data_IF_091811603948
#
_entry.id   IF_091811603948
#
_cell.length_a   1.000
_cell.length_b   1.000
_cell.length_c   1.000
_cell.angle_alpha   90.00
_cell.angle_beta   90.00
_cell.angle_gamma   90.00
#
_symmetry.space_group_name_H-M   'P 1'
#
loop_
_entity.id
_entity.type
_entity.pdbx_description
1 polymer ?
#
# COMPACT_ATOMS: atom_id res chain seq x y z
N UNK A 1 10.03 -34.35 6.55
CA UNK A 1 8.98 -35.07 6.88
C UNK A 1 9.16 -34.91 8.47
N UNK A 2 8.44 -34.36 9.22
CA UNK A 2 8.20 -35.43 10.53
C UNK A 2 9.66 -34.30 11.84
N UNK A 3 9.63 -33.69 12.91
CA UNK A 3 8.50 -33.93 14.17
C UNK A 3 10.22 -33.96 14.75
N UNK A 4 9.62 -32.52 15.67
CA UNK A 4 10.83 -32.95 17.03
C UNK A 4 11.51 -31.86 17.33
N UNK A 5 11.62 -30.28 17.96
CA UNK A 5 12.44 -29.24 17.98
C UNK A 5 11.49 -28.80 18.96
N UNK A 6 12.31 -28.79 20.22
CA UNK A 6 11.26 -28.13 20.93
C UNK A 6 11.47 -26.62 21.25
N UNK A 7 10.49 -25.64 21.78
CA UNK A 7 9.88 -23.95 21.38
C UNK A 7 11.23 -23.75 22.39
N UNK A 8 12.36 -23.03 21.55
CA UNK A 8 12.72 -21.60 22.01
C UNK A 8 12.13 -20.56 21.39
N UNK A 9 11.15 -19.98 21.65
CA UNK A 9 10.78 -18.86 21.02
C UNK A 9 11.61 -17.74 21.97
N UNK A 10 12.75 -17.50 21.08
CA UNK A 10 12.93 -15.94 21.42
C UNK A 10 12.10 -15.36 20.79
N UNK A 11 11.29 -14.53 21.51
CA UNK A 11 10.33 -13.39 20.81
C UNK A 11 11.59 -12.68 20.14
N UNK A 12 11.66 -13.12 18.53
CA UNK A 12 12.16 -12.35 17.71
C UNK A 12 11.32 -11.17 17.83
N UNK A 13 10.87 -9.98 18.55
CA UNK A 13 10.20 -8.83 18.52
C UNK A 13 11.32 -8.04 17.44
N UNK A 14 10.93 -8.39 16.40
CA UNK A 14 11.89 -7.50 15.44
C UNK A 14 11.50 -6.44 15.57
N UNK A 15 12.25 -4.72 16.31
CA UNK A 15 12.09 -3.78 16.52
C UNK A 15 11.75 -3.39 15.21
N UNK A 16 11.02 -3.30 14.66
CA UNK A 16 10.03 -2.43 14.01
C UNK A 16 10.90 -1.26 13.73
N UNK A 17 11.82 -1.14 12.97
CA UNK A 17 11.31 -0.23 11.65
C UNK A 17 12.12 -1.23 10.22
N UNK A 18 11.57 -0.67 9.19
CA UNK A 18 12.14 -1.08 8.15
C UNK A 18 11.49 -2.29 7.38
N UNK A 19 10.16 -2.86 7.48
CA UNK A 19 9.49 -3.36 6.41
C UNK A 19 9.06 -2.18 6.06
N UNK A 20 9.41 -1.48 4.93
CA UNK A 20 8.88 -0.87 4.08
C UNK A 20 7.64 0.06 4.14
N UNK A 21 7.05 1.01 5.50
CA UNK A 21 5.94 1.42 5.71
C UNK A 21 5.99 2.80 4.42
N UNK A 22 4.98 2.15 3.49
CA UNK A 22 4.71 3.27 2.50
C UNK A 22 4.60 4.22 3.36
N UNK A 23 4.71 5.70 2.44
CA UNK A 23 4.02 6.76 3.94
C UNK A 23 2.67 6.56 3.90
N UNK A 24 1.97 6.46 5.17
CA UNK A 24 0.93 6.15 5.41
C UNK A 24 0.29 7.74 5.19
N UNK A 25 -0.45 7.99 4.46
CA UNK A 25 -0.84 9.25 3.94
C UNK A 25 -1.89 9.84 5.18
N UNK A 26 -1.12 10.27 5.95
CA UNK A 26 -2.19 10.47 7.73
C UNK A 26 -3.03 11.77 7.10
N UNK A 27 -2.18 12.43 6.77
CA UNK A 27 -2.89 14.16 6.22
C UNK A 27 -4.04 13.94 5.46
N UNK A 28 -4.21 13.06 4.44
CA UNK A 28 -4.87 12.89 3.50
C UNK A 28 -5.07 13.88 2.29
N UNK A 29 -3.85 14.44 2.43
CA UNK A 29 -3.36 15.40 1.16
C UNK A 29 -3.90 14.74 -0.18
N UNK A 30 -3.50 13.21 -0.55
CA UNK A 30 -3.44 12.40 -1.61
C UNK A 30 -4.72 12.08 -2.04
N UNK A 31 -5.97 12.44 -1.34
CA UNK A 31 -7.27 11.83 -0.62
C UNK A 31 -7.96 12.26 -2.72
N UNK A 32 -7.56 13.76 -3.15
CA UNK A 32 -8.54 13.80 -3.95
C UNK A 32 -8.00 12.98 -5.44
N UNK A 33 -6.70 12.68 -5.42
CA UNK A 33 -6.02 11.64 -6.97
C UNK A 33 -6.79 9.96 -6.36
N UNK A 34 -7.12 9.84 -5.65
CA UNK A 34 -7.93 8.67 -5.19
C UNK A 34 -8.91 8.53 -5.33
N UNK A 35 -9.97 9.66 -5.63
CA UNK A 35 -11.28 9.94 -5.72
C UNK A 35 -11.62 9.91 -6.88
N UNK A 36 -10.56 10.63 -8.09
CA UNK A 36 -10.62 10.55 -9.69
C UNK A 36 -10.31 9.54 -9.68
N UNK A 37 -9.16 8.27 -9.61
CA UNK A 37 -8.76 7.25 -9.71
C UNK A 37 -10.59 6.42 -9.89
N UNK A 38 -10.93 6.27 -8.56
CA UNK A 38 -12.12 5.34 -8.26
C UNK A 38 -13.14 6.05 -9.08
N UNK A 39 -13.09 6.91 -9.30
CA UNK A 39 -14.68 7.43 -9.86
C UNK A 39 -14.18 7.18 -12.08
N UNK A 40 -12.93 7.23 -12.39
CA UNK A 40 -12.23 6.50 -13.35
C UNK A 40 -12.44 5.11 -13.20
N UNK A 41 -12.10 4.08 -12.29
CA UNK A 41 -12.74 3.47 -12.48
C UNK A 41 -14.16 2.67 -12.56
N UNK A 42 -14.96 3.13 -12.17
CA UNK A 42 -16.22 2.93 -12.13
C UNK A 42 -17.28 3.79 -13.40
N UNK A 43 -16.34 4.53 -13.80
CA UNK A 43 -16.64 5.16 -15.31
C UNK A 43 -16.61 3.77 -16.77
N UNK A 44 -15.06 3.23 -15.92
CA UNK A 44 -14.43 2.11 -17.17
C UNK A 44 -14.41 0.90 -16.68
N UNK A 45 -15.62 0.67 -16.53
CA UNK A 45 -16.07 -1.39 -15.40
C UNK A 45 -15.18 -1.73 -14.76
N UNK A 46 -14.16 -1.18 -13.88
CA UNK A 46 -12.65 -1.70 -13.55
C UNK A 46 -11.59 -1.69 -14.10
N UNK A 47 -11.64 -1.45 -15.43
CA UNK A 47 -10.27 -1.63 -16.25
C UNK A 47 -9.18 -0.34 -16.06
N UNK A 48 -8.46 -1.36 -15.35
CA UNK A 48 -7.69 -0.58 -14.55
C UNK A 48 -6.08 0.74 -15.84
N UNK A 49 -6.25 0.06 -17.14
CA UNK A 49 -5.45 0.34 -17.89
C UNK A 49 -5.92 1.66 -18.34
N UNK A 50 -7.09 1.95 -18.35
CA UNK A 50 -7.60 3.46 -19.02
C UNK A 50 -7.28 4.52 -17.86
N UNK A 51 -7.79 4.12 -16.58
CA UNK A 51 -7.25 4.73 -15.28
C UNK A 51 -6.01 4.91 -14.71
N UNK A 52 -4.94 4.19 -15.58
CA UNK A 52 -3.03 4.59 -15.08
C UNK A 52 -2.45 5.21 -15.01
N UNK A 53 -2.80 6.54 -15.25
CA UNK A 53 -2.30 8.32 -15.43
C UNK A 53 -2.90 8.43 -13.67
N UNK A 54 -3.86 7.79 -13.24
CA UNK A 54 -4.60 8.25 -11.84
C UNK A 54 -3.95 7.29 -11.21
N UNK A 55 -3.60 6.78 -11.27
CA UNK A 55 -3.03 5.63 -10.06
C UNK A 55 -1.62 6.13 -10.04
N UNK A 56 -0.69 6.51 -11.18
CA UNK A 56 0.64 6.67 -11.01
C UNK A 56 0.77 8.29 -10.27
N UNK A 57 -0.04 9.23 -10.52
CA UNK A 57 -0.42 10.07 -9.80
C UNK A 57 -0.62 10.19 -8.34
N UNK A 58 -1.62 9.24 -8.06
CA UNK A 58 -1.64 8.96 -6.90
C UNK A 58 -0.90 8.72 -6.10
N UNK A 59 -0.09 7.54 -6.57
CA UNK A 59 1.16 6.82 -5.67
C UNK A 59 2.39 7.81 -5.67
N UNK A 60 2.62 8.43 -7.12
CA UNK A 60 3.68 9.40 -6.96
C UNK A 60 3.50 10.78 -5.37
N UNK A 61 2.20 11.01 -5.49
CA UNK A 61 1.31 11.80 -4.10
C UNK A 61 2.21 11.25 -3.21
N UNK A 62 1.69 10.26 -3.02
CA UNK A 62 2.35 9.56 -1.37
C UNK A 62 3.50 8.84 -1.77
N UNK A 63 4.13 9.08 -2.60
CA UNK A 63 6.23 9.32 -2.31
C UNK A 63 6.87 10.40 -2.56
N UNK A 64 5.93 11.57 -3.08
CA UNK A 64 7.00 12.71 -2.30
C UNK A 64 7.29 13.09 -0.73
N UNK A 65 6.56 12.48 -0.35
CA UNK A 65 6.18 12.98 1.30
C UNK A 65 7.53 12.68 1.98
#
# INVERSE_FOLDING_TARGET
MSFGRPPNITTFSATPPERGSFPLDHEGECKKLVKEYLECLKQNKSDNGACRHLSKAYLECRMKK
#
